data_IF_170585555712
#
_entry.id   IF_170585555712
#
_cell.length_a   1.000
_cell.length_b   1.000
_cell.length_c   1.000
_cell.angle_alpha   90.00
_cell.angle_beta   90.00
_cell.angle_gamma   90.00
#
_symmetry.space_group_name_H-M   'P 1'
#
loop_
_entity.id
_entity.type
_entity.pdbx_description
1 polymer ?
#
# COMPACT_ATOMS: atom_id res chain seq x y z
N UNK A 1 4.32 21.21 20.40
CA UNK A 1 5.25 20.91 18.82
C UNK A 1 4.38 21.89 17.77
N UNK A 2 4.60 22.23 17.22
CA UNK A 2 3.55 23.25 16.03
C UNK A 2 2.54 22.08 15.52
N UNK A 3 1.65 22.91 15.05
CA UNK A 3 0.78 22.29 14.74
C UNK A 3 0.49 21.03 13.39
N UNK A 4 1.73 21.30 12.53
CA UNK A 4 1.94 20.18 11.61
C UNK A 4 3.06 19.06 11.50
N UNK A 5 3.80 19.19 12.85
CA UNK A 5 4.50 18.33 13.41
C UNK A 5 3.86 16.87 13.90
N UNK A 6 2.55 17.12 14.27
CA UNK A 6 1.90 15.69 14.77
C UNK A 6 1.22 14.76 13.46
N UNK A 7 0.83 15.58 12.39
CA UNK A 7 0.15 15.12 11.52
C UNK A 7 1.41 14.68 10.47
N UNK A 8 2.43 15.44 10.77
CA UNK A 8 3.45 14.73 9.44
C UNK A 8 4.38 13.41 10.39
N UNK A 9 4.25 12.94 11.71
CA UNK A 9 4.71 11.88 12.31
C UNK A 9 3.23 10.32 12.16
N UNK A 10 2.65 10.74 11.93
CA UNK A 10 1.18 10.22 11.44
C UNK A 10 0.84 9.36 10.02
N UNK A 11 1.53 10.59 9.39
CA UNK A 11 1.97 9.96 7.86
C UNK A 11 2.37 8.78 7.58
N UNK A 12 2.10 7.85 7.11
CA UNK A 12 2.76 6.59 6.59
C UNK A 12 2.78 6.83 5.17
N UNK A 13 3.86 6.01 4.64
CA UNK A 13 4.55 6.37 3.44
C UNK A 13 4.41 4.26 2.73
N UNK A 14 3.81 4.34 1.84
CA UNK A 14 3.32 2.74 1.33
C UNK A 14 4.33 2.66 -0.02
N UNK A 15 4.79 1.70 0.19
CA UNK A 15 5.60 0.90 -0.80
C UNK A 15 4.59 -0.13 -1.86
N UNK A 16 4.00 0.24 -3.08
CA UNK A 16 3.27 -0.69 -3.46
C UNK A 16 4.27 -1.25 -4.72
N UNK A 17 3.47 -2.21 -4.97
CA UNK A 17 4.06 -3.06 -5.86
C UNK A 17 3.30 -3.06 -7.49
N UNK A 18 3.09 -2.88 -8.85
CA UNK A 18 2.74 -2.57 -9.23
C UNK A 18 2.47 -3.61 -11.10
N UNK A 19 1.79 -4.11 -11.65
CA UNK A 19 3.01 -4.64 -12.91
C UNK A 19 3.79 -4.12 -13.35
N UNK A 20 3.70 -3.15 -13.77
CA UNK A 20 4.98 -2.50 -14.50
C UNK A 20 6.31 -2.14 -13.61
N UNK A 21 6.08 -2.00 -12.05
CA UNK A 21 7.01 -1.57 -11.27
C UNK A 21 6.44 -1.09 -10.06
N UNK A 22 7.25 -0.18 -9.55
CA UNK A 22 7.15 0.32 -7.88
C UNK A 22 6.04 1.66 -8.12
N UNK A 23 5.21 1.99 -6.69
CA UNK A 23 4.88 3.65 -6.54
C UNK A 23 5.13 3.63 -5.06
N UNK A 24 5.62 4.42 -4.66
CA UNK A 24 5.39 5.23 -3.61
C UNK A 24 4.20 5.94 -2.89
N UNK A 25 3.04 5.99 -2.41
CA UNK A 25 1.85 6.63 -1.76
C UNK A 25 2.64 7.45 -0.46
N UNK A 26 1.79 8.60 -0.40
CA UNK A 26 1.68 8.92 1.11
C UNK A 26 0.43 8.38 1.48
N UNK A 27 -0.27 7.59 2.73
CA UNK A 27 -1.27 7.62 3.14
C UNK A 27 -1.95 8.90 4.35
N UNK A 28 -2.62 8.91 4.60
CA UNK A 28 -3.02 9.94 5.85
C UNK A 28 -3.23 8.49 6.76
N UNK A 29 -2.45 8.55 7.95
CA UNK A 29 -2.27 6.77 8.60
C UNK A 29 -3.14 7.89 10.09
N UNK A 30 -3.80 8.45 9.89
CA UNK A 30 -4.95 8.58 10.91
C UNK A 30 -5.65 7.54 11.67
N UNK A 31 -5.71 6.14 10.37
CA UNK A 31 -6.82 5.43 10.98
C UNK A 31 -5.68 4.01 11.31
N UNK A 32 -4.64 4.07 10.58
CA UNK A 32 -3.54 3.14 11.12
C UNK A 32 -3.05 3.68 12.37
N UNK A 33 -2.60 4.53 13.06
CA UNK A 33 -1.95 5.17 14.00
C UNK A 33 -2.94 5.11 15.07
N UNK A 34 -4.14 4.64 15.10
CA UNK A 34 -5.22 4.94 16.41
C UNK A 34 -5.76 3.73 16.67
N UNK A 35 -5.71 2.57 15.95
CA UNK A 35 -6.14 1.34 16.11
C UNK A 35 -7.79 1.66 16.02
N UNK A 36 -8.74 2.11 16.13
CA UNK A 36 -9.79 1.73 16.86
C UNK A 36 -10.47 1.30 15.12
N UNK A 37 -10.20 1.35 13.83
CA UNK A 37 -11.19 1.07 13.34
C UNK A 37 -10.23 0.30 12.26
N UNK A 38 -9.53 -0.25 12.16
CA UNK A 38 -8.61 -0.46 10.73
C UNK A 38 -9.28 -1.46 9.98
N UNK A 39 -10.20 -2.07 10.42
CA UNK A 39 -10.59 -2.41 9.61
C UNK A 39 -12.26 -1.93 8.73
N UNK A 40 -12.22 -0.79 8.78
CA UNK A 40 -12.66 -0.06 8.04
C UNK A 40 -11.95 0.57 7.03
N UNK A 41 -10.64 0.34 7.09
CA UNK A 41 -9.66 1.47 5.44
C UNK A 41 -10.24 1.03 3.97
N UNK A 42 -10.63 -0.37 3.71
CA UNK A 42 -11.05 -0.47 2.49
C UNK A 42 -12.74 0.43 2.19
N UNK A 43 -13.06 0.66 3.02
CA UNK A 43 -14.03 1.78 2.72
C UNK A 43 -13.74 2.98 2.06
N UNK A 44 -12.65 3.45 2.45
CA UNK A 44 -11.71 4.55 1.84
C UNK A 44 -11.49 4.58 0.43
N UNK A 45 -11.47 2.97 -0.02
CA UNK A 45 -11.32 2.94 -1.38
C UNK A 45 -12.19 2.16 -2.12
N UNK A 46 -13.87 2.74 -1.98
CA UNK A 46 -14.76 2.06 -2.15
C UNK A 46 -14.96 2.93 -3.61
N UNK A 47 -14.59 4.14 -4.15
CA UNK A 47 -14.93 4.36 -5.11
C UNK A 47 -13.37 5.60 -5.36
N UNK A 48 -13.28 5.78 -6.58
CA UNK A 48 -11.88 6.85 -7.09
C UNK A 48 -11.87 8.03 -6.30
N UNK A 49 -12.86 8.86 -6.26
CA UNK A 49 -12.82 10.11 -5.89
C UNK A 49 -12.78 9.81 -4.18
N UNK A 50 -13.11 9.39 -3.60
CA UNK A 50 -12.79 8.48 -1.84
C UNK A 50 -11.21 8.21 -1.77
N UNK A 51 -10.58 7.09 -2.80
CA UNK A 51 -9.06 7.11 -2.57
C UNK A 51 -8.16 8.28 -2.72
N UNK A 52 -8.40 9.11 -3.67
CA UNK A 52 -8.09 10.21 -3.80
C UNK A 52 -7.42 11.70 -2.87
N UNK A 53 -8.55 11.27 -2.06
CA UNK A 53 -8.79 12.25 -1.17
C UNK A 53 -7.68 11.72 0.42
N UNK A 54 -7.73 10.39 0.37
CA UNK A 54 -6.58 9.44 1.44
C UNK A 54 -5.43 9.24 0.77
N UNK A 55 -5.40 9.05 -0.57
CA UNK A 55 -3.68 8.97 -1.27
C UNK A 55 -3.40 9.94 -1.78
N UNK A 56 -1.68 10.36 -1.69
CA UNK A 56 -1.28 10.45 -3.08
C UNK A 56 -0.33 10.15 -3.24
N UNK A 57 0.07 10.24 -4.48
CA UNK A 57 1.27 9.37 -5.07
C UNK A 57 2.12 10.13 -5.18
N UNK A 58 3.38 9.50 -4.69
CA UNK A 58 4.83 10.35 -4.75
C UNK A 58 5.33 10.22 -5.87
N UNK A 59 5.66 9.19 -6.10
CA UNK A 59 6.89 8.96 -6.98
C UNK A 59 6.40 7.12 -7.53
N UNK A 60 6.42 7.17 -8.99
CA UNK A 60 6.50 5.79 -9.54
C UNK A 60 7.65 5.65 -10.57
N UNK A 61 7.66 4.29 -10.82
CA UNK A 61 8.98 4.21 -11.36
C UNK A 61 9.03 2.81 -12.14
N UNK A 62 9.01 2.54 -13.17
CA UNK A 62 8.77 1.24 -13.88
C UNK A 62 10.37 0.33 -14.26
N UNK A 63 10.09 -0.75 -14.26
CA UNK A 63 11.19 -2.00 -14.30
C UNK A 63 11.16 -3.01 -14.81
N UNK A 64 11.59 -2.74 -16.41
CA UNK A 64 12.18 -3.62 -17.11
C UNK A 64 12.18 -5.41 -16.83
N UNK A 65 12.95 -5.39 -15.57
CA UNK A 65 13.11 -7.08 -14.85
C UNK A 65 13.04 -6.80 -12.96
N UNK A 66 11.63 -6.94 -12.74
CA UNK A 66 11.23 -7.18 -11.23
C UNK A 66 11.78 -8.12 -10.68
N UNK A 67 12.50 -9.24 -11.10
CA UNK A 67 13.21 -10.35 -10.09
C UNK A 67 14.44 -9.95 -9.54
N UNK A 68 14.97 -8.71 -10.29
CA UNK A 68 16.05 -8.43 -9.27
C UNK A 68 16.41 -6.81 -8.39
N UNK A 69 14.69 -6.59 -8.76
CA UNK A 69 14.22 -5.25 -8.03
C UNK A 69 14.49 -5.24 -6.67
N UNK A 70 13.70 -6.49 -6.15
CA UNK A 70 13.79 -6.51 -4.48
C UNK A 70 13.53 -7.93 -4.16
N UNK A 71 14.61 -8.96 -3.76
CA UNK A 71 14.49 -10.12 -3.63
C UNK A 71 15.83 -10.34 -2.14
N UNK A 72 15.51 -11.91 -1.72
CA UNK A 72 16.43 -12.26 -0.78
C UNK A 72 17.92 -12.65 -1.25
N UNK A 73 18.22 -12.59 -2.33
CA UNK A 73 19.53 -13.12 -2.90
C UNK A 73 19.83 -11.82 -4.02
N UNK A 74 19.11 -10.73 -4.04
CA UNK A 74 19.80 -9.56 -4.21
C UNK A 74 19.79 -8.24 -3.57
N UNK A 75 18.95 -8.41 -2.43
CA UNK A 75 18.57 -7.28 -1.51
C UNK A 75 17.50 -6.73 -2.37
N UNK A 76 17.80 -5.37 -2.05
CA UNK A 76 17.13 -3.92 -2.87
C UNK A 76 17.86 -3.45 -3.96
N UNK A 77 17.21 -3.26 -4.92
CA UNK A 77 17.95 -2.56 -6.08
C UNK A 77 18.52 -1.15 -5.73
N UNK A 78 19.92 -0.46 -6.66
CA UNK A 78 19.90 0.84 -6.06
C UNK A 78 18.98 1.74 -6.56
N UNK A 79 18.21 1.97 -7.23
CA UNK A 79 17.07 2.88 -7.87
C UNK A 79 15.93 2.79 -6.80
N UNK A 80 15.35 1.26 -6.60
CA UNK A 80 14.58 0.98 -5.93
C UNK A 80 14.71 1.75 -4.38
N UNK A 81 16.18 1.48 -3.96
CA UNK A 81 16.67 1.74 -2.90
C UNK A 81 17.02 3.63 -2.56
N UNK A 82 17.53 4.35 -3.34
CA UNK A 82 17.15 5.98 -3.57
C UNK A 82 15.65 6.04 -3.90
N UNK A 83 14.84 5.70 -4.29
CA UNK A 83 12.98 6.37 -4.72
C UNK A 83 12.84 5.81 -3.19
N UNK A 84 13.34 4.90 -2.07
CA UNK A 84 12.45 4.57 -1.08
C UNK A 84 13.13 5.67 0.00
N UNK A 85 14.05 5.90 -0.22
CA UNK A 85 14.98 7.19 0.96
C UNK A 85 14.63 8.51 0.18
N UNK A 86 14.50 9.10 -0.93
CA UNK A 86 14.35 10.16 -1.09
C UNK A 86 12.93 10.75 -0.75
N UNK A 87 11.66 9.50 -0.61
CA UNK A 87 10.38 9.90 -0.44
C UNK A 87 9.99 9.30 1.17
N UNK A 88 11.23 9.43 1.93
CA UNK A 88 11.04 8.93 3.35
C UNK A 88 11.93 10.06 4.40
N UNK A 89 10.63 10.53 5.51
CA UNK A 89 11.48 11.48 6.12
C UNK A 89 12.75 10.74 7.51
N UNK A 90 13.44 11.34 7.93
CA UNK A 90 13.96 10.09 9.00
C UNK A 90 13.31 9.63 10.41
N UNK A 91 13.42 8.48 11.01
CA UNK A 91 12.01 8.04 11.38
C UNK A 91 10.70 7.34 11.40
N UNK A 92 10.05 7.35 9.81
CA UNK A 92 9.37 7.22 9.45
C UNK A 92 8.94 6.27 8.76
N UNK A 93 7.87 5.01 9.12
CA UNK A 93 7.54 4.02 8.85
C UNK A 93 7.39 3.61 7.36
N UNK A 94 7.82 2.76 7.31
CA UNK A 94 7.32 2.23 5.12
C UNK A 94 6.42 1.07 5.09
N UNK A 95 4.94 1.78 5.18
CA UNK A 95 3.93 0.22 4.71
C UNK A 95 4.64 -0.66 3.56
N UNK A 96 4.46 -2.19 3.51
CA UNK A 96 4.60 -2.81 2.51
C UNK A 96 3.88 -3.85 2.17
N UNK A 97 3.64 -4.57 1.69
CA UNK A 97 2.72 -5.14 0.83
C UNK A 97 3.03 -6.84 1.57
N UNK A 98 3.95 -7.17 1.80
CA UNK A 98 4.22 -8.74 2.66
C UNK A 98 5.29 -8.77 3.34
N UNK A 99 5.41 -10.11 4.18
CA UNK A 99 7.01 -9.83 4.80
C UNK A 99 8.16 -9.94 4.65
N UNK A 100 8.25 -10.66 3.36
CA UNK A 100 9.22 -10.47 2.26
C UNK A 100 10.27 -9.35 2.31
N UNK A 101 9.38 -8.22 1.55
CA UNK A 101 9.62 -6.81 1.36
C UNK A 101 9.89 -6.35 3.00
N UNK A 102 9.61 -6.11 3.74
CA UNK A 102 9.56 -5.99 5.20
C UNK A 102 10.78 -6.21 5.74
N UNK A 103 11.46 -7.73 5.48
CA UNK A 103 12.51 -8.16 5.64
C UNK A 103 13.94 -7.71 5.13
N UNK A 104 13.47 -7.58 4.00
CA UNK A 104 14.51 -7.38 2.95
C UNK A 104 14.72 -5.89 3.22
N UNK A 105 13.83 -4.93 3.19
CA UNK A 105 14.33 -3.34 3.93
C UNK A 105 14.52 -2.93 4.76
N UNK A 106 14.44 -3.47 5.99
CA UNK A 106 14.92 -3.31 6.89
C UNK A 106 16.43 -3.96 7.63
N UNK A 107 16.55 -5.16 6.52
CA UNK A 107 17.86 -5.16 6.64
C UNK A 107 18.71 -4.66 5.87
N UNK A 108 18.23 -4.57 4.32
CA UNK A 108 19.20 -3.45 3.53
C UNK A 108 19.61 -2.26 3.87
N UNK A 109 18.34 -1.42 3.84
CA UNK A 109 18.26 -0.41 3.93
C UNK A 109 18.23 0.33 5.53
N UNK A 110 17.73 -0.84 7.03
CA UNK A 110 17.61 -0.08 7.81
C UNK A 110 16.26 0.87 8.09
N UNK A 111 15.06 0.93 7.87
CA UNK A 111 14.37 1.67 7.29
C UNK A 111 13.08 0.59 8.29
N UNK A 112 12.33 1.05 9.14
CA UNK A 112 11.27 0.56 10.04
C UNK A 112 10.06 0.09 8.81
N UNK A 113 9.91 -0.98 8.76
CA UNK A 113 8.45 -1.47 8.00
C UNK A 113 7.64 -1.78 9.12
N UNK A 114 6.36 -1.38 8.03
CA UNK A 114 5.11 -1.58 8.62
C UNK A 114 4.12 -3.12 7.73
N UNK A 115 3.98 -4.54 8.17
CA UNK A 115 3.27 -4.76 7.16
C UNK A 115 2.02 -5.88 8.70
N UNK A 116 1.24 -5.29 8.59
CA UNK A 116 -0.04 -5.96 9.04
C UNK A 116 -1.68 -6.16 8.49
N UNK A 117 -2.54 -6.47 9.53
CA UNK A 117 -4.10 -6.72 8.68
C UNK A 117 -4.60 -4.88 7.95
N UNK A 118 -3.95 -4.09 8.84
CA UNK A 118 -4.43 -2.51 8.58
C UNK A 118 -3.98 -2.16 7.04
N UNK A 119 -2.09 -2.80 7.04
CA UNK A 119 -1.73 -2.53 5.76
C UNK A 119 -2.33 -3.41 4.50
N UNK A 120 -2.93 -4.51 4.91
CA UNK A 120 -3.46 -5.35 4.28
C UNK A 120 -4.74 -4.91 3.65
N UNK A 121 -5.88 -4.14 4.35
CA UNK A 121 -6.33 -3.50 4.13
C UNK A 121 -6.09 -2.55 2.59
N UNK A 122 -5.12 -1.46 3.26
CA UNK A 122 -4.61 -0.60 2.59
C UNK A 122 -4.07 -0.92 0.99
N UNK A 123 -3.46 -2.07 1.24
CA UNK A 123 -2.84 -2.52 -0.19
C UNK A 123 -3.60 -3.01 -1.11
N UNK A 124 -4.90 -3.63 -0.02
CA UNK A 124 -6.38 -3.83 -1.18
C UNK A 124 -6.70 -2.91 -1.92
N UNK A 125 -7.36 -1.57 -1.43
CA UNK A 125 -7.65 -0.99 -1.49
C UNK A 125 -7.05 0.03 -2.87
N UNK A 126 -5.13 0.47 -2.49
CA UNK A 126 -4.91 0.49 -3.66
C UNK A 126 -4.96 -0.06 -4.69
N UNK A 127 -4.84 -1.23 -4.91
CA UNK A 127 -4.75 -2.77 -5.97
C UNK A 127 -6.71 -1.93 -6.75
N UNK A 128 -7.62 -2.14 -6.04
CA UNK A 128 -9.47 -1.62 -6.49
C UNK A 128 -8.34 -0.62 -7.15
N UNK A 129 -8.10 0.48 -6.77
CA UNK A 129 -8.07 1.69 -7.49
C UNK A 129 -7.05 2.11 -8.20
N UNK A 130 -6.03 0.93 -8.79
CA UNK A 130 -4.70 1.19 -9.09
C UNK A 130 -4.48 1.99 -10.40
N UNK A 131 -5.81 1.85 -11.39
CA UNK A 131 -6.26 2.25 -12.63
C UNK A 131 -6.54 3.92 -12.38
N UNK A 132 -7.02 4.87 -11.42
CA UNK A 132 -7.53 5.91 -10.96
C UNK A 132 -6.47 6.49 -10.45
N UNK A 133 -5.52 5.81 -9.50
CA UNK A 133 -4.55 6.48 -8.76
C UNK A 133 -2.89 6.43 -9.34
N UNK A 134 -2.48 5.33 -10.44
CA UNK A 134 -1.42 5.59 -11.24
C UNK A 134 -1.78 6.19 -12.50
N UNK A 135 -0.61 6.76 -13.12
CA UNK A 135 -0.23 7.10 -14.73
C UNK A 135 -0.89 5.29 -15.33
N UNK A 136 -1.20 5.50 -16.75
CA UNK A 136 -1.60 4.66 -17.39
C UNK A 136 0.08 3.74 -17.47
N UNK A 137 -0.15 2.41 -17.17
CA UNK A 137 0.74 1.39 -17.34
C UNK A 137 0.22 0.75 -18.81
N UNK A 138 1.05 0.45 -19.35
CA UNK A 138 1.10 -1.06 -20.56
C UNK A 138 0.66 -2.39 -19.78
N UNK A 139 -0.29 -2.47 -18.68
CA UNK A 139 -0.30 -4.04 -18.60
C UNK A 139 -1.97 -3.94 -19.30
N UNK A 140 -2.18 -4.78 -19.82
CA UNK A 140 -3.91 -5.01 -19.91
C UNK A 140 -4.33 -5.41 -18.95
N UNK A 141 -4.40 -5.01 -17.33
CA UNK A 141 -4.99 -5.53 -16.72
C UNK A 141 -6.49 -5.07 -17.27
N UNK A 142 -7.12 -6.63 -17.70
CA UNK A 142 -8.02 -6.69 -17.89
C UNK A 142 -9.08 -6.59 -16.91
N UNK A 143 -9.95 -5.77 -16.90
CA UNK A 143 -11.35 -5.78 -15.56
C UNK A 143 -12.15 -7.19 -15.18
N UNK A 144 -11.39 -8.35 -15.38
CA UNK A 144 -11.81 -9.48 -15.12
C UNK A 144 -10.92 -10.07 -13.92
N UNK A 145 -9.73 -9.52 -13.78
CA UNK A 145 -8.94 -9.66 -12.61
C UNK A 145 -10.01 -9.39 -11.25
N UNK A 146 -10.63 -10.02 -10.87
CA UNK A 146 -11.64 -10.25 -9.77
C UNK A 146 -10.55 -10.22 -8.58
N UNK A 147 -10.99 -8.60 -8.35
CA UNK A 147 -10.38 -8.97 -6.71
C UNK A 147 -10.73 -9.12 -5.84
N UNK A 148 -9.90 -10.27 -4.94
CA UNK A 148 -11.01 -10.52 -3.85
C UNK A 148 -10.90 -9.42 -2.61
N UNK A 149 -12.39 -10.12 -2.09
CA UNK A 149 -12.85 -9.18 -1.57
C UNK A 149 -11.92 -8.84 -0.03
N UNK A 150 -11.63 -7.57 0.73
CA UNK A 150 -11.08 -7.31 1.80
C UNK A 150 -11.80 -7.88 3.00
N UNK A 151 -10.98 -8.24 4.06
CA UNK A 151 -10.90 -8.49 5.07
C UNK A 151 -12.25 -7.99 5.91
N UNK A 152 -12.07 -6.79 5.99
CA UNK A 152 -12.81 -5.27 6.62
C UNK A 152 -14.42 -5.54 5.72
N UNK A 153 -14.31 -5.64 4.45
CA UNK A 153 -15.65 -5.66 3.81
C UNK A 153 -16.76 -7.08 3.58
N UNK A 154 -15.90 -8.30 3.88
CA UNK A 154 -16.13 -9.60 4.37
C UNK A 154 -16.85 -9.72 5.62
N UNK A 155 -16.02 -9.29 7.05
CA UNK A 155 -17.00 -9.34 8.14
C UNK A 155 -18.04 -8.08 7.84
N UNK A 156 -17.92 -6.82 7.56
CA UNK A 156 -19.26 -6.08 7.51
C UNK A 156 -20.40 -6.59 6.63
N UNK A 157 -20.14 -7.30 5.66
CA UNK A 157 -21.43 -7.84 4.78
C UNK A 157 -21.72 -9.20 5.70
N UNK A 158 -20.87 -9.67 6.39
CA UNK A 158 -20.93 -11.16 6.94
C UNK A 158 -22.15 -10.33 8.62
N UNK A 159 -21.43 -9.22 9.25
CA UNK A 159 -22.32 -8.69 9.91
C UNK A 159 -23.57 -8.03 9.65
N UNK A 160 -24.02 -7.78 8.58
CA UNK A 160 -25.54 -7.53 7.95
C UNK A 160 -25.96 -8.73 7.63
N UNK A 161 -25.60 -9.96 7.46
CA UNK A 161 -25.86 -11.11 7.37
C UNK A 161 -26.52 -11.63 5.35
N UNK A 162 -25.30 -10.68 5.11
CA UNK A 162 -25.75 -11.16 3.39
C UNK A 162 -24.32 -12.64 3.41
N UNK A 163 -24.77 -13.20 2.64
CA UNK A 163 -24.01 -14.21 2.28
C UNK A 163 -22.71 -13.88 1.39
N UNK A 164 -21.76 -14.35 1.51
CA UNK A 164 -20.45 -14.05 0.96
C UNK A 164 -19.94 -15.29 0.67
N UNK A 165 -19.58 -16.09 -1.06
CA UNK A 165 -19.23 -17.21 -1.40
C UNK A 165 -17.65 -17.30 -0.71
N UNK A 166 -16.74 -18.15 -0.35
CA UNK A 166 -15.40 -18.61 -0.26
C UNK A 166 -14.42 -18.09 -1.00
N UNK A 167 -15.11 -17.88 -2.13
CA UNK A 167 -14.36 -17.94 -3.36
C UNK A 167 -14.34 -16.13 -3.87
N UNK A 168 -15.49 -15.64 -3.49
CA UNK A 168 -14.86 -13.96 -3.17
C UNK A 168 -14.11 -13.55 -1.93
N UNK A 169 -13.33 -14.47 -1.65
CA UNK A 169 -12.57 -13.88 -0.77
C UNK A 169 -10.80 -13.87 -0.87
#
# INVERSE_FOLDING_TARGET
LPPGQLLDDMAVKVLFETPSGFAIFHYDGYKLCHQVDSEEIWADFVDPDSAADEVDLLEFKTFENKVHVISQSTGVSKELATMIRDNLKPRQRLAVGNEDYKSIIEKELNISCVCDSATAELMWGLKIQMQSLLPPENSDLRNEDYFPMSTGMYRFLKGHKIDVEPDMM
#
